data_IF_030698234980
#
_entry.id   IF_030698234980
#
_cell.length_a   1.000
_cell.length_b   1.000
_cell.length_c   1.000
_cell.angle_alpha   90.00
_cell.angle_beta   90.00
_cell.angle_gamma   90.00
#
_symmetry.space_group_name_H-M   'P 1'
#
loop_
_entity.id
_entity.type
_entity.pdbx_description
1 polymer ?
#
# COMPACT_ATOMS: atom_id res chain seq x y z
N UNK A 1 -4.97 19.98 -16.17
CA UNK A 1 -4.01 19.53 -17.44
C UNK A 1 -3.00 20.71 -17.06
N UNK A 2 -2.94 21.87 -17.11
CA UNK A 2 -1.89 22.56 -16.69
C UNK A 2 -0.87 22.24 -15.24
N UNK A 3 -1.37 22.29 -13.94
CA UNK A 3 -0.63 21.23 -13.15
C UNK A 3 0.29 20.64 -13.72
N UNK A 4 0.14 18.98 -14.68
CA UNK A 4 0.59 17.75 -15.09
C UNK A 4 1.88 18.74 -15.88
N UNK A 5 2.26 19.22 -16.56
CA UNK A 5 2.78 20.13 -17.33
C UNK A 5 3.69 20.67 -16.46
N UNK A 6 3.80 21.05 -15.03
CA UNK A 6 4.78 21.50 -14.06
C UNK A 6 4.49 20.50 -13.21
N UNK A 7 4.70 18.92 -13.93
CA UNK A 7 5.14 18.08 -12.59
C UNK A 7 6.56 18.19 -12.08
N UNK A 8 6.96 18.16 -10.66
CA UNK A 8 8.39 18.33 -10.04
C UNK A 8 9.17 19.69 -9.92
N UNK A 9 8.21 20.67 -10.94
CA UNK A 9 8.67 22.34 -10.48
C UNK A 9 8.80 22.67 -9.16
N UNK A 10 9.47 23.47 -9.12
CA UNK A 10 9.52 23.92 -7.54
C UNK A 10 8.00 25.06 -7.14
N UNK A 11 7.41 24.69 -6.01
CA UNK A 11 6.43 25.63 -5.85
C UNK A 11 4.85 25.07 -7.02
N UNK A 12 5.45 23.99 -7.42
CA UNK A 12 4.20 23.60 -8.36
C UNK A 12 3.11 22.81 -6.89
N UNK A 13 1.76 22.43 -7.98
CA UNK A 13 1.09 21.20 -6.99
C UNK A 13 1.24 19.94 -7.58
N UNK A 14 1.88 19.21 -8.20
CA UNK A 14 2.03 18.37 -8.55
C UNK A 14 3.84 18.19 -8.50
N UNK A 15 4.61 17.37 -6.91
CA UNK A 15 5.36 17.45 -6.59
C UNK A 15 5.98 15.97 -6.88
N UNK A 16 6.88 15.41 -7.03
CA UNK A 16 7.63 14.06 -7.20
C UNK A 16 7.29 13.36 -6.24
N UNK A 17 6.62 13.67 -4.94
CA UNK A 17 6.06 12.63 -3.54
C UNK A 17 4.89 13.36 -3.00
N UNK A 18 3.80 12.75 -2.85
CA UNK A 18 2.74 13.19 -2.02
C UNK A 18 3.23 14.64 -0.83
N UNK A 19 2.76 15.58 -0.46
CA UNK A 19 3.62 16.82 -0.12
C UNK A 19 2.06 17.73 0.71
N UNK A 20 2.21 18.07 1.99
CA UNK A 20 1.00 18.76 2.47
C UNK A 20 0.82 19.96 2.30
N UNK A 21 1.57 20.54 1.12
CA UNK A 21 1.01 21.87 0.18
C UNK A 21 0.32 21.19 -0.82
N UNK A 22 0.13 19.99 -1.17
CA UNK A 22 -1.08 19.98 -1.84
C UNK A 22 -2.17 19.41 -1.43
N UNK A 23 -3.05 20.52 -1.89
CA UNK A 23 -5.01 20.20 -1.02
C UNK A 23 -5.47 18.79 -1.40
N UNK A 24 -5.77 18.49 -0.22
CA UNK A 24 -6.09 17.10 -0.29
C UNK A 24 -4.69 15.97 0.39
N UNK A 25 -4.26 16.39 0.52
CA UNK A 25 -2.61 15.15 1.05
C UNK A 25 -2.40 15.98 2.72
N UNK A 26 -2.52 15.12 3.70
CA UNK A 26 -2.74 15.17 5.02
C UNK A 26 -1.61 14.66 5.43
N UNK A 27 -0.73 14.17 4.60
CA UNK A 27 0.91 13.25 5.10
C UNK A 27 1.82 13.49 3.87
N UNK A 28 2.94 13.60 4.45
CA UNK A 28 4.01 13.20 3.12
C UNK A 28 4.44 12.17 3.33
N UNK A 29 4.74 11.52 2.07
CA UNK A 29 5.26 9.80 1.66
C UNK A 29 6.52 10.41 0.67
N UNK A 30 7.20 9.23 0.32
CA UNK A 30 8.23 9.50 -0.62
C UNK A 30 9.36 8.65 0.04
N UNK A 31 9.98 8.79 1.48
CA UNK A 31 10.19 7.66 2.06
C UNK A 31 10.18 6.25 1.95
N UNK A 32 10.92 5.20 1.15
CA UNK A 32 10.26 4.04 1.13
C UNK A 32 9.44 3.38 2.63
N UNK A 33 8.99 2.89 2.43
CA UNK A 33 8.35 1.68 3.80
C UNK A 33 7.55 2.77 4.53
N UNK A 34 7.57 3.97 5.22
CA UNK A 34 7.21 5.00 5.74
C UNK A 34 5.77 4.93 5.40
N UNK A 35 5.03 5.00 4.35
CA UNK A 35 3.42 5.54 4.26
C UNK A 35 3.02 4.10 4.40
N UNK A 36 3.80 2.81 4.47
CA UNK A 36 3.53 1.29 5.15
C UNK A 36 2.95 1.70 6.63
N UNK A 37 3.88 2.20 7.22
CA UNK A 37 3.89 2.52 8.70
C UNK A 37 2.98 3.35 9.18
N UNK A 38 2.18 4.56 8.03
CA UNK A 38 1.71 5.63 8.39
C UNK A 38 0.08 4.84 8.21
N UNK A 39 -0.10 4.17 6.90
CA UNK A 39 -1.43 3.95 7.00
C UNK A 39 -1.45 2.75 7.84
N UNK A 40 -0.87 2.15 8.17
CA UNK A 40 -1.19 1.03 9.29
C UNK A 40 -1.70 1.70 10.98
N UNK A 41 -0.81 2.59 11.28
CA UNK A 41 -1.22 3.61 12.54
C UNK A 41 -2.31 4.08 12.29
N UNK A 42 -2.83 4.71 10.54
CA UNK A 42 -4.21 5.18 11.03
C UNK A 42 -5.56 4.03 10.74
N UNK A 43 -5.28 3.09 10.57
CA UNK A 43 -5.90 1.76 10.38
C UNK A 43 -6.19 1.69 11.91
N UNK A 44 -5.08 1.16 12.49
CA UNK A 44 -4.92 1.14 14.46
C UNK A 44 -6.01 2.12 14.92
N UNK A 45 -6.16 3.80 14.93
CA UNK A 45 -6.11 4.54 15.22
C UNK A 45 -7.85 4.36 14.97
N UNK A 46 -8.33 4.25 13.29
CA UNK A 46 -9.71 3.85 13.03
C UNK A 46 -10.39 3.36 14.23
N UNK A 47 -9.88 1.90 14.04
CA UNK A 47 -9.84 1.00 14.83
C UNK A 47 -10.31 0.62 16.79
N UNK A 48 -9.42 1.90 17.11
CA UNK A 48 -9.49 2.02 18.46
C UNK A 48 -10.40 3.01 18.56
N UNK A 49 -11.30 3.72 17.72
CA UNK A 49 -11.99 4.81 17.98
C UNK A 49 -13.41 4.38 17.96
N UNK A 50 -14.24 4.01 19.56
CA UNK A 50 -15.36 3.66 19.53
C UNK A 50 -16.36 3.98 19.14
N UNK A 51 -16.40 5.35 18.52
CA UNK A 51 -17.58 6.21 18.28
C UNK A 51 -17.86 6.02 16.63
N UNK A 52 -17.45 4.93 16.01
CA UNK A 52 -17.84 5.24 14.30
C UNK A 52 -18.88 3.77 13.62
N UNK A 53 -20.01 4.51 13.70
CA UNK A 53 -20.61 3.32 13.22
C UNK A 53 -20.22 3.06 11.28
N UNK A 54 -19.46 4.20 10.88
CA UNK A 54 -19.32 3.92 10.07
C UNK A 54 -17.63 2.81 9.64
N UNK A 55 -17.99 1.95 9.29
CA UNK A 55 -16.64 0.72 9.09
C UNK A 55 -16.10 1.80 7.84
N UNK A 56 -14.72 2.29 8.06
CA UNK A 56 -13.71 2.87 7.31
C UNK A 56 -12.55 2.34 6.88
N UNK A 57 -12.15 2.40 5.76
CA UNK A 57 -10.83 1.54 5.65
C UNK A 57 -9.83 2.64 5.34
N UNK A 58 -8.68 2.24 5.43
CA UNK A 58 -7.30 2.56 4.93
C UNK A 58 -6.81 1.92 3.97
N UNK A 59 -6.60 2.12 2.87
CA UNK A 59 -5.71 2.10 1.55
C UNK A 59 -4.58 2.04 1.39
N UNK A 60 -3.45 1.23 1.40
CA UNK A 60 -2.23 1.71 1.43
C UNK A 60 -1.88 1.24 -0.10
N UNK A 61 -1.05 2.03 -0.96
CA UNK A 61 -0.45 1.36 -2.17
C UNK A 61 0.98 1.28 -1.98
N UNK A 62 2.06 0.32 -2.29
CA UNK A 62 2.95 0.12 -1.95
C UNK A 62 3.86 -0.53 -3.00
N UNK A 63 5.16 0.04 -3.34
CA UNK A 63 5.59 -0.86 -4.48
C UNK A 63 6.70 -2.25 -4.10
N UNK A 64 7.47 -2.41 -4.58
CA UNK A 64 7.97 -3.52 -4.46
C UNK A 64 9.63 -2.96 -3.63
N UNK A 65 10.18 -1.35 -3.92
CA UNK A 65 10.99 -1.38 -2.80
C UNK A 65 10.54 -1.12 -1.37
N UNK A 66 9.48 -0.47 -1.13
CA UNK A 66 8.53 -0.31 -0.12
C UNK A 66 8.57 -1.57 0.90
N UNK A 67 8.44 -2.89 0.33
CA UNK A 67 8.02 -3.86 0.93
C UNK A 67 9.62 -4.49 1.70
N UNK A 68 10.36 -4.01 0.98
CA UNK A 68 11.72 -4.72 1.19
C UNK A 68 12.58 -3.73 2.56
N UNK A 69 11.69 -2.50 2.76
CA UNK A 69 11.92 -2.02 4.10
C UNK A 69 11.83 -2.42 5.42
N UNK A 70 12.43 -2.45 6.70
CA UNK A 70 12.27 -2.77 7.83
C UNK A 70 10.75 -2.40 8.77
N UNK A 71 10.71 -0.86 8.27
CA UNK A 71 9.43 -0.48 8.84
C UNK A 71 8.13 -1.08 8.16
N UNK A 72 8.01 -1.56 7.08
CA UNK A 72 6.81 -2.37 6.01
C UNK A 72 6.87 -3.39 6.60
N UNK A 73 7.66 -4.20 7.30
CA UNK A 73 7.90 -5.30 7.66
C UNK A 73 7.38 -5.37 9.09
N UNK A 74 8.06 -4.89 9.88
CA UNK A 74 7.81 -4.64 11.16
C UNK A 74 6.33 -4.24 11.71
N UNK A 75 5.59 -3.10 10.43
CA UNK A 75 4.42 -2.50 11.04
C UNK A 75 3.36 -3.65 10.27
N UNK A 76 3.65 -4.45 9.24
CA UNK A 76 2.84 -5.36 8.68
C UNK A 76 2.60 -6.60 10.09
N UNK A 77 3.50 -7.06 10.67
CA UNK A 77 3.66 -7.94 11.43
C UNK A 77 2.55 -7.68 12.95
N UNK A 78 2.57 -6.29 13.30
CA UNK A 78 1.75 -5.62 13.87
C UNK A 78 0.41 -5.82 13.68
N UNK A 79 0.21 -5.05 12.39
CA UNK A 79 -1.59 -5.36 11.88
C UNK A 79 -1.89 -6.52 11.55
N UNK A 80 -1.32 -7.57 11.24
CA UNK A 80 -1.69 -9.24 11.59
C UNK A 80 -1.73 -9.77 12.51
N UNK A 81 -0.82 -9.37 13.31
CA UNK A 81 -1.47 -9.48 15.43
C UNK A 81 -2.18 -8.50 15.66
N UNK A 82 -2.86 -7.71 15.35
CA UNK A 82 -3.82 -6.54 15.67
C UNK A 82 -5.01 -7.37 15.22
N UNK A 83 -4.98 -8.07 13.63
CA UNK A 83 -6.31 -8.24 13.30
C UNK A 83 -7.01 -6.87 12.80
N UNK A 84 -6.22 -6.15 11.55
CA UNK A 84 -6.61 -4.55 11.43
C UNK A 84 -7.48 -4.75 10.28
N UNK A 85 -8.78 -5.89 10.41
CA UNK A 85 -9.49 -5.66 9.48
C UNK A 85 -10.61 -4.76 8.50
N UNK A 86 -9.71 -3.47 8.65
CA UNK A 86 -10.25 -2.11 8.41
C UNK A 86 -8.99 -1.64 6.91
N UNK A 87 -7.71 -2.48 6.79
CA UNK A 87 -6.44 -2.42 6.58
C UNK A 87 -6.41 -2.66 5.30
N UNK A 88 -6.29 -2.54 3.86
CA UNK A 88 -6.00 -3.25 2.75
C UNK A 88 -4.87 -2.26 1.77
N UNK A 89 -3.72 -3.25 1.64
CA UNK A 89 -2.81 -2.51 0.82
C UNK A 89 -2.44 -3.43 -0.28
N UNK A 90 -2.58 -2.19 -1.51
CA UNK A 90 -2.52 -2.71 -2.72
C UNK A 90 -0.83 -2.65 -3.24
N UNK A 91 -0.23 -3.83 -3.54
CA UNK A 91 1.07 -4.18 -3.69
C UNK A 91 1.04 -4.18 -5.14
N UNK A 92 1.82 -2.93 -5.97
CA UNK A 92 2.32 -3.17 -7.21
C UNK A 92 3.33 -3.96 -7.70
N UNK A 93 3.06 -4.84 -7.66
CA UNK A 93 4.34 -5.69 -7.69
C UNK A 93 4.56 -5.70 -9.20
N UNK A 94 5.97 -5.14 -9.87
CA UNK A 94 6.34 -5.12 -11.02
C UNK A 94 8.10 -5.74 -11.29
N UNK A 95 8.47 -5.86 -10.19
CA UNK A 95 9.55 -6.40 -10.00
C UNK A 95 10.69 -5.90 -10.39
N UNK A 96 10.53 -4.47 -10.52
CA UNK A 96 11.63 -3.84 -10.68
C UNK A 96 11.85 -2.46 -9.44
N UNK A 97 13.20 -2.09 -9.35
CA UNK A 97 13.30 -0.98 -8.09
C UNK A 97 14.40 -0.25 -8.92
N UNK A 98 14.38 1.33 -8.62
CA UNK A 98 15.37 1.68 -9.77
C UNK A 98 16.43 1.67 -11.21
N UNK A 99 17.21 0.77 -10.31
CA UNK A 99 18.19 0.29 -11.65
C UNK A 99 17.71 -0.49 -11.99
N UNK A 100 16.82 -1.61 -11.89
CA UNK A 100 17.37 -3.25 -12.24
C UNK A 100 15.95 -3.67 -11.45
N UNK A 101 15.59 -5.28 -12.23
CA UNK A 101 14.77 -6.31 -11.11
C UNK A 101 15.39 -6.29 -9.45
N UNK A 102 14.18 -6.70 -8.99
CA UNK A 102 14.28 -6.83 -8.12
C UNK A 102 15.01 -8.15 -7.38
N UNK A 103 14.77 -9.03 -8.29
CA UNK A 103 15.72 -10.24 -7.79
C UNK A 103 17.13 -10.14 -7.58
N UNK A 104 17.95 -9.13 -8.29
CA UNK A 104 19.08 -9.04 -8.03
C UNK A 104 19.31 -8.90 -6.34
N UNK A 105 18.64 -8.46 -5.18
CA UNK A 105 18.76 -7.84 -4.41
C UNK A 105 17.98 -8.87 -3.61
N UNK A 106 16.22 -9.06 -3.71
CA UNK A 106 15.00 -9.66 -3.00
C UNK A 106 14.64 -11.02 -3.81
N UNK A 107 14.47 -11.56 -3.53
CA UNK A 107 13.69 -13.16 -3.92
C UNK A 107 12.45 -13.49 -2.91
N UNK A 108 12.12 -12.81 -1.78
CA UNK A 108 11.05 -12.87 -0.91
C UNK A 108 9.86 -13.27 -1.45
N UNK A 109 9.18 -14.58 -1.33
CA UNK A 109 7.68 -14.52 -1.34
C UNK A 109 7.11 -13.87 -0.83
N UNK A 110 6.31 -12.97 -1.05
CA UNK A 110 5.59 -11.95 -0.24
C UNK A 110 4.63 -12.41 -0.24
N UNK A 111 3.67 -13.30 -0.89
CA UNK A 111 2.37 -14.44 -0.56
C UNK A 111 2.28 -14.89 0.87
N UNK A 112 3.52 -15.47 0.43
CA UNK A 112 3.81 -16.38 2.01
C UNK A 112 4.25 -15.63 3.31
N UNK A 113 4.66 -14.67 3.30
CA UNK A 113 5.50 -13.52 4.36
C UNK A 113 4.28 -13.38 4.66
N UNK A 114 3.23 -12.70 4.07
CA UNK A 114 1.79 -11.93 4.32
C UNK A 114 0.90 -12.86 5.52
N UNK A 115 0.74 -14.13 4.41
CA UNK A 115 0.33 -15.40 4.95
C UNK A 115 0.66 -15.49 6.42
N UNK A 116 1.75 -15.79 6.63
CA UNK A 116 2.56 -16.05 8.02
C UNK A 116 2.11 -15.21 8.99
N UNK A 117 2.68 -13.98 8.44
CA UNK A 117 2.10 -12.76 9.23
C UNK A 117 0.54 -12.66 9.98
N UNK A 118 -0.73 -13.32 9.20
CA UNK A 118 -2.04 -13.83 9.38
C UNK A 118 -2.65 -12.67 8.80
N UNK A 119 -2.10 -12.25 7.50
CA UNK A 119 -3.16 -11.19 6.49
C UNK A 119 -3.79 -12.27 5.59
N UNK A 120 -4.95 -11.80 4.93
CA UNK A 120 -5.61 -11.66 3.83
C UNK A 120 -5.01 -11.54 2.32
N UNK A 121 -4.37 -12.96 2.00
CA UNK A 121 -3.51 -12.62 0.86
C UNK A 121 -4.82 -12.69 -0.34
N UNK A 122 -4.22 -11.97 -1.84
CA UNK A 122 -4.76 -12.40 -2.64
C UNK A 122 -3.60 -11.95 -3.57
N UNK A 123 -4.05 -12.79 -4.87
CA UNK A 123 -2.94 -12.56 -5.92
C UNK A 123 -3.24 -12.21 -7.12
N UNK A 124 -3.26 -11.34 -8.22
CA UNK A 124 -4.50 -11.23 -9.59
C UNK A 124 -3.43 -10.56 -10.40
N UNK A 125 -3.94 -10.36 -11.69
CA UNK A 125 -3.36 -9.66 -12.75
C UNK A 125 -3.93 -8.16 -12.43
N UNK A 126 -2.93 -7.11 -12.05
CA UNK A 126 -2.89 -5.64 -11.62
C UNK A 126 -3.04 -4.95 -12.64
N UNK A 127 -3.55 -5.70 -13.92
CA UNK A 127 -3.94 -4.92 -15.13
C UNK A 127 -5.52 -5.03 -15.55
N UNK A 128 -5.90 -6.11 -14.45
CA UNK A 128 -7.01 -6.47 -14.91
C UNK A 128 -8.00 -5.63 -14.06
N UNK A 129 -8.92 -4.64 -14.69
CA UNK A 129 -9.93 -4.02 -13.56
C UNK A 129 -11.52 -4.86 -12.91
N UNK A 130 -11.14 -5.89 -13.07
CA UNK A 130 -12.19 -6.92 -13.16
C UNK A 130 -12.18 -7.99 -11.85
N UNK A 131 -10.87 -8.44 -11.64
CA UNK A 131 -9.87 -8.47 -10.40
C UNK A 131 -10.12 -7.93 -9.64
N UNK A 132 -9.31 -6.29 -9.91
CA UNK A 132 -9.10 -5.71 -8.91
C UNK A 132 -10.26 -5.15 -7.83
N UNK A 133 -11.25 -5.09 -9.07
CA UNK A 133 -12.57 -4.59 -8.20
C UNK A 133 -13.02 -6.37 -7.54
N UNK A 134 -12.88 -7.28 -7.45
CA UNK A 134 -13.47 -8.87 -6.96
C UNK A 134 -12.64 -8.66 -5.93
N UNK A 135 -11.25 -7.91 -5.90
CA UNK A 135 -9.89 -8.27 -4.46
C UNK A 135 -10.57 -7.50 -3.87
N UNK A 136 -10.52 -5.86 -4.27
CA UNK A 136 -11.00 -5.07 -3.17
C UNK A 136 -12.35 -5.37 -2.68
N UNK A 137 -13.39 -6.34 -3.18
CA UNK A 137 -14.36 -6.48 -2.23
C UNK A 137 -14.47 -7.55 -1.63
N UNK A 138 -13.48 -8.51 -1.90
CA UNK A 138 -13.01 -9.83 -1.16
C UNK A 138 -12.68 -9.53 0.25
N UNK A 139 -11.26 -8.07 0.10
CA UNK A 139 -10.51 -7.44 1.39
C UNK A 139 -11.60 -6.88 2.53
N UNK A 140 -12.52 -6.08 2.26
CA UNK A 140 -13.21 -5.38 2.62
C UNK A 140 -14.61 -6.09 3.04
N UNK A 141 -14.68 -7.36 2.93
CA UNK A 141 -15.07 -8.55 4.12
C UNK A 141 -14.39 -9.73 4.67
N UNK A 142 -13.11 -9.55 4.38
CA UNK A 142 -12.24 -9.98 5.45
C UNK A 142 -12.54 -9.36 6.88
N UNK A 143 -11.73 -10.72 8.07
CA UNK A 143 -11.58 -10.32 9.67
C UNK A 143 -10.30 -9.98 9.69
N UNK A 144 -9.70 -10.09 8.31
CA UNK A 144 -7.83 -9.64 8.33
C UNK A 144 -7.32 -8.62 7.51
N UNK A 145 -6.30 -7.95 8.15
CA UNK A 145 -5.69 -6.99 6.91
C UNK A 145 -5.87 -7.67 5.98
N UNK A 146 -6.15 -7.25 4.85
CA UNK A 146 -5.55 -7.21 3.40
C UNK A 146 -4.59 -6.89 2.65
N UNK A 147 -3.98 -7.87 1.68
CA UNK A 147 -2.76 -7.21 0.69
C UNK A 147 -3.28 -8.23 -0.35
N UNK A 148 -3.55 -7.04 -1.61
CA UNK A 148 -3.79 -7.60 -2.64
C UNK A 148 -2.51 -7.71 -3.89
N UNK A 149 -1.96 -8.68 -4.27
CA UNK A 149 -0.37 -8.90 -4.76
C UNK A 149 -1.04 -8.52 -6.49
N UNK A 150 -0.80 -7.13 -6.95
CA UNK A 150 -1.03 -6.91 -8.49
C UNK A 150 -0.40 -7.04 -9.00
N UNK A 151 0.38 -7.92 -9.99
CA UNK A 151 1.13 -8.06 -10.74
C UNK A 151 0.99 -7.51 -11.75
N UNK A 152 1.85 -6.52 -11.91
CA UNK A 152 1.85 -5.41 -13.14
C UNK A 152 2.83 -5.37 -13.97
N UNK A 153 3.44 -4.12 -15.02
CA UNK A 153 4.19 -4.22 -15.81
C UNK A 153 4.62 -2.83 -15.95
N UNK A 154 5.82 -2.21 -15.23
CA UNK A 154 6.45 -1.04 -15.17
C UNK A 154 6.18 0.04 -16.26
N UNK A 155 5.41 1.15 -16.30
CA UNK A 155 4.89 1.95 -17.44
C UNK A 155 3.84 2.13 -18.73
N UNK A 156 3.27 0.79 -18.09
CA UNK A 156 2.36 0.44 -19.24
C UNK A 156 1.15 1.06 -18.89
#
# INVERSE_FOLDING_TARGET
>A
MDDLKNFRKLGSLTPGHPEIETPGVDANTGPLGQGVGMGIGMALAEKASSNSSLKRFTYILAGDGDLQEPIALGASTLAGHWKLSNLIMFYDKNDIQIAGNTCRVDTTDYAKLYDAMGWHVQEIDGHNHDEIRLSLKNAQSSDKPSIIIGKTIIAK
#
